data_IF_688702067987
#
_entry.id   IF_688702067987
#
_cell.length_a   1.000
_cell.length_b   1.000
_cell.length_c   1.000
_cell.angle_alpha   90.00
_cell.angle_beta   90.00
_cell.angle_gamma   90.00
#
_symmetry.space_group_name_H-M   'P 1'
#
loop_
_entity.id
_entity.type
_entity.pdbx_description
1 polymer ?
#
# COMPACT_ATOMS: atom_id res chain seq x y z
N UNK A 1 -27.31 32.58 32.38
CA UNK A 1 -27.40 31.16 33.88
C UNK A 1 -27.90 30.48 32.92
N UNK A 2 -27.30 28.95 33.54
CA UNK A 2 -27.77 27.56 33.33
C UNK A 2 -27.45 26.65 32.65
N UNK A 3 -25.68 26.90 32.52
CA UNK A 3 -25.43 25.03 32.60
C UNK A 3 -23.92 24.99 33.94
N UNK A 4 -24.76 24.94 35.24
CA UNK A 4 -24.10 24.33 35.96
C UNK A 4 -24.81 22.80 36.38
N UNK A 5 -24.06 22.20 35.89
CA UNK A 5 -24.30 20.33 36.91
C UNK A 5 -24.13 19.62 35.40
N UNK A 6 -23.44 19.39 34.87
CA UNK A 6 -23.19 17.99 34.50
C UNK A 6 -22.46 17.14 35.69
N UNK A 7 -23.33 15.82 35.86
CA UNK A 7 -22.77 15.26 37.06
C UNK A 7 -21.51 14.90 36.69
N UNK A 8 -20.54 14.32 37.73
CA UNK A 8 -18.50 13.84 37.65
C UNK A 8 -18.75 12.60 36.79
N UNK A 9 -19.99 11.72 36.92
CA UNK A 9 -20.21 10.84 36.44
C UNK A 9 -20.18 10.72 34.96
N UNK A 10 -20.58 11.97 34.35
CA UNK A 10 -20.88 12.12 32.42
C UNK A 10 -19.68 12.83 32.44
N UNK A 11 -18.73 13.29 32.99
CA UNK A 11 -17.35 13.95 32.87
C UNK A 11 -16.01 12.73 32.84
N UNK A 12 -16.37 11.69 33.53
CA UNK A 12 -15.62 10.34 33.23
C UNK A 12 -15.94 9.91 32.06
N UNK A 13 -16.94 9.76 31.85
CA UNK A 13 -17.81 8.80 30.77
C UNK A 13 -17.16 9.79 29.35
N UNK A 14 -17.53 10.89 29.20
CA UNK A 14 -16.58 11.99 28.00
C UNK A 14 -15.00 11.33 28.25
N UNK A 15 -14.40 11.92 29.34
CA UNK A 15 -12.81 11.17 29.03
C UNK A 15 -12.78 9.70 28.21
N UNK A 16 -13.33 9.15 28.94
CA UNK A 16 -13.38 7.18 28.46
C UNK A 16 -13.53 6.88 26.94
N UNK A 17 -15.00 7.57 26.78
CA UNK A 17 -15.17 8.36 24.95
C UNK A 17 -14.57 8.21 24.70
N UNK A 18 -13.70 9.55 24.38
CA UNK A 18 -12.84 10.02 23.89
C UNK A 18 -11.29 9.88 23.55
N UNK A 19 -11.05 8.99 24.88
CA UNK A 19 -9.76 7.98 25.10
C UNK A 19 -10.01 6.89 24.03
N UNK A 20 -11.44 6.39 23.78
CA UNK A 20 -11.77 4.87 23.63
C UNK A 20 -12.11 5.50 21.65
N UNK A 21 -12.54 6.48 21.17
CA UNK A 21 -12.37 7.13 20.16
C UNK A 21 -11.53 7.93 19.86
N UNK A 22 -10.26 7.97 20.58
CA UNK A 22 -9.29 8.86 19.97
C UNK A 22 -8.04 7.33 19.71
N UNK A 23 -8.55 6.36 20.54
CA UNK A 23 -7.65 4.96 19.97
C UNK A 23 -8.29 4.30 19.26
N UNK A 24 -9.51 4.28 19.00
CA UNK A 24 -10.50 3.73 17.83
C UNK A 24 -9.65 4.31 16.53
N UNK A 25 -9.60 5.69 16.68
CA UNK A 25 -9.45 6.63 15.33
C UNK A 25 -7.94 6.63 14.92
N UNK A 26 -7.01 6.55 15.72
CA UNK A 26 -5.13 6.20 15.46
C UNK A 26 -4.99 4.78 15.43
N UNK A 27 -5.78 4.13 16.16
CA UNK A 27 -5.78 2.73 15.60
C UNK A 27 -5.99 2.08 14.14
N UNK A 28 -7.56 3.12 14.36
CA UNK A 28 -7.85 3.05 12.36
C UNK A 28 -7.52 3.72 11.57
N UNK A 29 -6.41 4.84 11.81
CA UNK A 29 -5.85 5.32 11.13
C UNK A 29 -4.45 4.20 10.34
N UNK A 30 -3.84 4.39 11.61
CA UNK A 30 -2.31 3.55 11.95
C UNK A 30 -2.67 2.42 10.81
N UNK A 31 -3.47 1.56 11.35
CA UNK A 31 -4.05 0.07 11.38
C UNK A 31 -4.55 0.55 9.81
N UNK A 32 -5.26 1.38 9.26
CA UNK A 32 -5.72 1.10 7.70
C UNK A 32 -4.51 2.02 6.77
N UNK A 33 -3.33 2.84 7.32
CA UNK A 33 -2.32 2.92 6.61
C UNK A 33 -1.35 1.97 6.50
N UNK A 34 -1.46 1.54 7.72
CA UNK A 34 -0.22 -0.26 7.50
C UNK A 34 -0.75 -0.95 6.63
N UNK A 35 -2.47 -1.19 6.95
CA UNK A 35 -3.09 -2.44 6.20
C UNK A 35 -3.03 -2.30 4.21
N UNK A 36 -3.14 -1.17 4.21
CA UNK A 36 -3.10 -0.49 2.84
C UNK A 36 -1.62 -0.84 2.48
N UNK A 37 -0.67 -0.21 3.40
CA UNK A 37 0.77 -1.05 3.22
C UNK A 37 1.06 -2.35 3.01
N UNK A 38 0.42 -2.78 3.87
CA UNK A 38 0.43 -4.38 3.48
C UNK A 38 -0.30 -5.19 2.05
N UNK A 39 -1.63 -4.63 2.09
CA UNK A 39 -2.05 -4.64 0.63
C UNK A 39 -1.58 -4.76 -0.71
N UNK A 40 -1.03 -3.36 -0.49
CA UNK A 40 0.11 -3.24 -1.35
C UNK A 40 1.60 -3.52 -1.77
N UNK A 41 1.78 -4.39 -0.46
CA UNK A 41 3.09 -5.24 -0.53
C UNK A 41 3.05 -6.89 -1.02
N UNK A 42 1.47 -7.22 -0.66
CA UNK A 42 1.00 -8.76 -1.27
C UNK A 42 1.04 -8.51 -2.51
N UNK A 43 0.21 -7.13 -2.93
CA UNK A 43 0.16 -7.33 -4.75
C UNK A 43 1.42 -7.35 -5.25
N UNK A 44 2.59 -6.21 -4.89
CA UNK A 44 3.65 -6.10 -5.31
C UNK A 44 4.84 -7.21 -5.56
N UNK A 45 4.28 -8.35 -4.10
CA UNK A 45 5.18 -9.56 -4.24
C UNK A 45 4.46 -10.55 -5.35
N UNK A 46 3.35 -10.76 -5.84
CA UNK A 46 2.86 -11.28 -6.87
C UNK A 46 3.13 -10.62 -8.19
N UNK A 47 3.31 -9.24 -8.32
CA UNK A 47 3.90 -8.59 -9.38
C UNK A 47 5.51 -9.10 -9.68
N UNK A 48 6.47 -9.14 -8.61
CA UNK A 48 7.64 -9.42 -8.83
C UNK A 48 7.68 -10.74 -9.60
N UNK A 49 6.76 -11.83 -8.67
CA UNK A 49 7.11 -13.15 -9.21
C UNK A 49 6.61 -13.63 -10.88
N UNK A 50 5.85 -12.71 -11.53
CA UNK A 50 5.38 -12.13 -12.60
C UNK A 50 6.84 -11.73 -13.78
N UNK A 51 7.52 -10.69 -13.20
CA UNK A 51 8.68 -10.06 -13.47
C UNK A 51 9.72 -10.95 -13.70
N UNK A 52 9.53 -11.67 -12.57
CA UNK A 52 11.08 -12.47 -12.73
C UNK A 52 10.85 -13.65 -13.43
N UNK A 53 9.74 -14.88 -13.15
CA UNK A 53 9.60 -15.34 -13.99
C UNK A 53 9.05 -14.79 -15.64
N UNK A 54 9.00 -13.94 -15.79
CA UNK A 54 9.07 -13.75 -17.62
C UNK A 54 10.00 -13.20 -18.09
N UNK A 55 11.22 -12.74 -16.94
CA UNK A 55 12.44 -12.14 -17.47
C UNK A 55 12.81 -13.53 -17.76
N UNK A 56 13.18 -14.88 -16.88
CA UNK A 56 13.45 -15.93 -16.59
C UNK A 56 13.04 -16.81 -18.20
N UNK A 57 11.95 -16.95 -18.91
CA UNK A 57 11.53 -17.11 -19.64
C UNK A 57 12.03 -16.56 -20.66
N UNK A 58 12.01 -15.34 -20.95
CA UNK A 58 12.97 -13.92 -21.82
C UNK A 58 14.43 -14.94 -22.10
N UNK A 59 14.81 -14.52 -21.33
CA UNK A 59 16.56 -14.96 -21.13
C UNK A 59 16.95 -16.30 -21.70
N UNK A 60 16.17 -17.74 -21.42
CA UNK A 60 15.87 -18.79 -22.25
C UNK A 60 15.56 -18.79 -23.35
N UNK A 61 14.38 -17.82 -23.58
CA UNK A 61 13.92 -18.38 -24.98
C UNK A 61 14.69 -17.51 -26.06
N UNK A 62 15.26 -16.28 -25.54
CA UNK A 62 16.09 -15.67 -26.46
C UNK A 62 17.60 -16.49 -27.04
N UNK A 63 18.13 -17.06 -25.74
CA UNK A 63 19.39 -17.81 -25.68
C UNK A 63 19.21 -19.37 -26.96
N UNK A 64 18.08 -19.98 -26.63
CA UNK A 64 17.61 -21.04 -27.38
C UNK A 64 17.36 -20.95 -29.09
N UNK A 65 16.42 -19.78 -29.24
CA UNK A 65 15.86 -19.06 -30.53
C UNK A 65 17.27 -19.04 -31.41
N UNK A 66 18.15 -18.19 -30.36
CA UNK A 66 19.76 -17.70 -30.96
C UNK A 66 20.50 -19.28 -31.20
N UNK A 67 20.40 -19.85 -30.86
CA UNK A 67 21.22 -21.36 -30.98
C UNK A 67 20.81 -21.70 -32.27
N UNK A 68 19.01 -21.95 -32.51
CA UNK A 68 17.96 -22.62 -33.56
C UNK A 68 18.25 -21.98 -34.57
N UNK A 69 18.50 -20.68 -34.27
CA UNK A 69 18.74 -19.36 -36.27
C UNK A 69 20.41 -19.88 -36.50
N UNK A 70 20.97 -19.74 -35.41
CA UNK A 70 22.24 -20.00 -35.85
C UNK A 70 23.14 -21.22 -36.27
N UNK A 71 22.23 -22.08 -36.29
CA UNK A 71 22.56 -23.75 -36.22
C UNK A 71 21.85 -23.93 -37.86
N UNK A 72 20.35 -23.16 -37.67
CA UNK A 72 19.87 -22.83 -39.45
C UNK A 72 20.74 -22.36 -40.57
N UNK A 73 21.46 -21.32 -40.39
CA UNK A 73 21.77 -20.10 -40.61
C UNK A 73 23.21 -20.92 -41.23
N UNK A 74 23.51 -21.88 -40.44
CA UNK A 74 24.99 -22.77 -40.43
C UNK A 74 24.92 -23.21 -41.69
N UNK A 75 23.86 -24.31 -41.40
CA UNK A 75 23.23 -25.22 -42.31
C UNK A 75 23.04 -24.83 -43.66
N UNK A 76 22.29 -23.36 -43.81
CA UNK A 76 21.98 -22.75 -45.03
C UNK A 76 23.21 -22.43 -45.76
N UNK A 77 24.30 -22.37 -45.61
CA UNK A 77 25.31 -21.39 -46.27
C UNK A 77 26.29 -23.25 -46.39
N UNK A 78 26.22 -24.32 -45.48
CA UNK A 78 26.73 -24.98 -46.16
C UNK A 78 26.36 -25.82 -47.47
N UNK A 79 24.74 -25.31 -47.29
CA UNK A 79 23.84 -25.87 -48.12
C UNK A 79 23.95 -25.05 -49.60
N UNK A 80 24.53 -23.74 -49.34
CA UNK A 80 24.60 -22.70 -50.30
C UNK A 80 25.97 -23.24 -51.16
N UNK A 81 26.83 -23.49 -50.77
CA UNK A 81 28.55 -24.22 -51.12
C UNK A 81 28.16 -25.46 -51.79
N UNK A 82 27.01 -26.08 -51.89
CA UNK A 82 27.09 -27.03 -52.45
C UNK A 82 27.11 -26.79 -54.13
N UNK A 83 27.21 -27.54 -55.24
CA UNK A 83 27.38 -27.82 -56.63
C UNK A 83 25.35 -28.16 -56.80
N UNK A 84 25.01 -27.92 -57.89
CA UNK A 84 23.58 -27.95 -58.49
C UNK A 84 22.90 -28.94 -58.49
N UNK A 85 23.82 -29.97 -58.83
CA UNK A 85 23.47 -31.24 -58.73
C UNK A 85 23.82 -32.28 -57.56
N UNK A 86 24.10 -31.41 -56.28
CA UNK A 86 24.44 -32.29 -54.66
C UNK A 86 23.47 -32.81 -54.15
N UNK A 87 23.68 -34.30 -54.30
CA UNK A 87 22.26 -35.39 -53.17
C UNK A 87 23.07 -34.73 -51.85
N UNK A 88 21.92 -34.72 -50.92
CA UNK A 88 22.23 -34.17 -49.43
C UNK A 88 22.38 -35.69 -49.01
N UNK A 89 23.60 -35.74 -48.39
CA UNK A 89 24.58 -37.12 -47.61
C UNK A 89 23.33 -37.65 -47.02
N UNK A 90 23.52 -38.88 -46.46
CA UNK A 90 22.72 -39.65 -45.27
C UNK A 90 22.48 -38.60 -44.12
N UNK A 91 23.75 -38.39 -43.98
CA UNK A 91 24.44 -37.48 -42.90
C UNK A 91 23.68 -36.24 -42.67
N UNK A 92 24.14 -35.30 -43.86
CA UNK A 92 23.32 -34.02 -43.96
C UNK A 92 22.04 -33.93 -43.76
N UNK A 93 21.17 -35.15 -44.34
CA UNK A 93 19.69 -35.33 -44.29
C UNK A 93 19.08 -35.39 -42.90
N UNK A 94 20.31 -36.36 -41.72
CA UNK A 94 19.75 -36.30 -40.59
C UNK A 94 20.52 -35.17 -39.66
N UNK A 95 21.52 -34.25 -40.03
CA UNK A 95 21.86 -33.13 -39.35
C UNK A 95 20.59 -31.99 -39.28
N UNK A 96 20.00 -32.10 -40.95
CA UNK A 96 18.42 -31.06 -40.66
C UNK A 96 17.24 -31.71 -40.12
N UNK A 97 17.61 -33.11 -40.50
CA UNK A 97 15.87 -33.20 -39.55
C UNK A 97 16.23 -33.13 -38.10
N UNK A 98 17.37 -33.33 -37.56
CA UNK A 98 17.76 -32.91 -36.24
C UNK A 98 17.68 -30.97 -35.36
N UNK A 99 18.06 -30.68 -36.60
CA UNK A 99 17.74 -29.40 -36.32
C UNK A 99 16.50 -28.73 -36.33
N UNK A 100 15.58 -29.10 -37.45
CA UNK A 100 13.63 -29.34 -37.08
C UNK A 100 13.25 -29.81 -36.30
N UNK A 101 13.79 -31.04 -35.66
CA UNK A 101 13.40 -31.38 -34.61
C UNK A 101 13.54 -30.16 -33.62
N UNK A 102 14.80 -29.85 -33.24
CA UNK A 102 15.10 -29.08 -32.03
C UNK A 102 14.71 -27.52 -31.89
N UNK A 103 14.07 -26.78 -33.37
CA UNK A 103 13.66 -25.90 -33.47
C UNK A 103 11.89 -26.32 -33.11
N UNK A 104 11.27 -27.40 -33.89
CA UNK A 104 10.02 -27.61 -33.22
C UNK A 104 9.78 -28.00 -31.40
N UNK A 105 10.50 -28.20 -31.21
CA UNK A 105 10.58 -28.78 -29.95
C UNK A 105 10.79 -27.36 -29.37
N UNK A 106 11.97 -26.25 -29.44
CA UNK A 106 11.81 -24.99 -29.14
C UNK A 106 10.94 -24.37 -28.81
N UNK A 107 10.39 -24.25 -30.20
CA UNK A 107 9.17 -23.08 -30.47
C UNK A 107 7.32 -23.99 -29.19
N UNK A 108 7.81 -25.39 -29.27
CA UNK A 108 6.24 -25.48 -28.26
C UNK A 108 6.61 -25.64 -26.94
N UNK A 109 8.12 -25.67 -26.70
CA UNK A 109 8.29 -25.47 -25.23
C UNK A 109 8.31 -23.97 -24.83
N UNK A 110 8.21 -23.13 -25.86
CA UNK A 110 7.99 -21.26 -25.59
C UNK A 110 6.68 -21.17 -25.74
N UNK A 111 5.67 -22.23 -26.32
CA UNK A 111 4.25 -21.89 -26.30
C UNK A 111 3.48 -22.61 -25.01
N UNK A 112 4.15 -23.38 -24.38
CA UNK A 112 3.59 -24.33 -23.28
C UNK A 112 4.09 -22.62 -22.19
N UNK A 113 5.28 -22.79 -21.99
CA UNK A 113 5.97 -21.60 -21.04
C UNK A 113 5.14 -20.25 -21.24
N UNK A 114 4.77 -19.67 -22.03
CA UNK A 114 4.31 -18.58 -22.40
C UNK A 114 2.36 -18.86 -21.73
N UNK A 115 1.88 -19.36 -22.22
CA UNK A 115 0.92 -20.13 -21.53
C UNK A 115 0.38 -20.82 -19.87
N UNK A 116 1.39 -20.96 -19.21
CA UNK A 116 1.99 -21.26 -17.96
C UNK A 116 1.81 -19.75 -17.06
N UNK A 117 2.73 -18.54 -18.57
CA UNK A 117 2.47 -17.02 -17.40
C UNK A 117 1.25 -16.66 -17.33
N UNK A 118 -0.29 -17.35 -17.81
CA UNK A 118 -1.86 -16.20 -17.86
C UNK A 118 -1.71 -17.28 -16.43
N UNK A 119 -1.16 -18.04 -15.80
CA UNK A 119 -1.90 -18.88 -14.23
C UNK A 119 -0.84 -17.64 -13.24
N UNK A 120 0.39 -17.27 -13.82
CA UNK A 120 0.97 -16.72 -12.59
C UNK A 120 0.33 -15.12 -12.63
N UNK A 121 -0.19 -14.52 -13.68
CA UNK A 121 -0.76 -12.94 -14.25
C UNK A 121 -1.92 -13.10 -13.16
N UNK A 122 -2.40 -14.27 -13.30
CA UNK A 122 -3.97 -14.34 -12.99
C UNK A 122 -4.07 -14.34 -11.51
N UNK A 123 -2.86 -14.83 -10.52
CA UNK A 123 -2.44 -14.24 -9.09
C UNK A 123 -2.27 -13.17 -8.85
N UNK A 124 -2.18 -12.05 -9.14
CA UNK A 124 -1.96 -10.63 -9.28
C UNK A 124 -3.42 -10.23 -9.31
N UNK A 125 -3.91 -10.07 -9.81
CA UNK A 125 -5.58 -10.19 -10.05
C UNK A 125 -6.09 -10.50 -8.82
N UNK A 126 -5.99 -11.85 -8.58
CA UNK A 126 -6.56 -12.22 -7.44
C UNK A 126 -5.64 -11.64 -5.53
N UNK A 127 -4.82 -10.82 -6.07
CA UNK A 127 -3.96 -10.57 -5.05
C UNK A 127 -4.53 -8.85 -5.12
N UNK A 128 -4.90 -8.47 -5.79
CA UNK A 128 -5.56 -7.15 -5.96
C UNK A 128 -6.82 -7.28 -5.56
N UNK A 129 -7.87 -8.11 -5.70
CA UNK A 129 -9.08 -8.54 -5.80
C UNK A 129 -9.62 -8.77 -4.24
N UNK A 130 -8.59 -9.53 -3.31
CA UNK A 130 -8.37 -9.96 -2.00
C UNK A 130 -7.90 -8.69 -0.82
N UNK A 131 -7.15 -8.10 -1.47
CA UNK A 131 -6.52 -7.29 -0.60
C UNK A 131 -7.14 -5.70 -0.98
N UNK A 132 -7.40 -5.35 -1.81
CA UNK A 132 -8.22 -4.16 -1.92
C UNK A 132 -9.82 -4.08 -2.00
N UNK A 133 -10.80 -3.73 -1.10
CA UNK A 133 -11.76 -4.05 -1.08
C UNK A 133 -12.82 -3.04 -1.74
N UNK A 134 -13.69 -2.99 -2.74
CA UNK A 134 -13.94 -2.16 -3.48
C UNK A 134 -15.20 -1.66 -3.13
N UNK A 135 -15.94 -1.67 -2.02
CA UNK A 135 -16.45 -1.14 -0.95
C UNK A 135 -15.84 0.80 -0.24
N UNK A 136 -15.97 1.08 -1.19
CA UNK A 136 -15.76 2.78 -1.21
C UNK A 136 -17.00 3.76 -0.56
N UNK A 137 -18.47 2.74 -0.85
CA UNK A 137 -19.28 3.46 -0.75
C UNK A 137 -19.69 4.30 0.61
N UNK A 138 -19.10 3.89 1.31
CA UNK A 138 -19.70 4.36 3.14
C UNK A 138 -18.53 6.09 2.84
N UNK A 139 -17.54 6.00 2.32
CA UNK A 139 -16.45 7.19 1.75
C UNK A 139 -16.38 8.05 0.99
N UNK A 140 -17.49 7.54 0.05
CA UNK A 140 -18.13 8.16 -1.39
C UNK A 140 -18.76 8.99 -1.46
N UNK A 141 -20.03 8.45 -0.07
CA UNK A 141 -20.62 9.05 -0.19
C UNK A 141 -20.96 11.05 -0.35
N UNK A 142 -21.14 11.47 -1.03
CA UNK A 142 -21.08 12.91 -0.90
C UNK A 142 -22.04 13.62 -0.47
N UNK A 143 -23.65 13.17 -0.06
CA UNK A 143 -24.52 13.03 1.08
C UNK A 143 -24.17 13.13 2.73
N UNK A 144 -22.87 12.46 2.70
CA UNK A 144 -22.65 11.90 3.98
C UNK A 144 -22.66 13.10 5.10
N UNK A 145 -21.88 14.64 4.22
CA UNK A 145 -20.72 15.34 4.78
C UNK A 145 -21.95 16.93 4.05
N UNK A 146 -22.98 16.35 3.43
CA UNK A 146 -23.52 17.39 2.59
C UNK A 146 -23.89 18.90 3.48
N UNK A 147 -24.70 18.13 4.52
CA UNK A 147 -25.51 19.36 5.43
C UNK A 147 -24.65 20.27 6.26
N UNK A 148 -24.61 21.58 6.65
CA UNK A 148 -23.80 22.34 6.85
C UNK A 148 -23.57 22.42 8.61
N UNK A 149 -24.80 21.19 9.08
CA UNK A 149 -24.14 20.65 10.69
C UNK A 149 -22.81 19.91 10.71
N UNK A 150 -23.24 18.83 9.75
CA UNK A 150 -22.26 17.66 9.59
C UNK A 150 -20.63 18.44 9.08
N UNK A 151 -20.73 19.42 8.59
CA UNK A 151 -19.52 20.05 7.66
C UNK A 151 -18.58 21.10 8.96
N UNK A 152 -19.66 21.89 9.93
CA UNK A 152 -19.23 22.13 10.79
C UNK A 152 -18.30 20.99 12.20
N UNK A 153 -19.44 19.79 12.21
CA UNK A 153 -18.90 18.88 12.87
C UNK A 153 -17.41 18.62 12.68
N UNK A 154 -17.03 18.41 11.34
CA UNK A 154 -16.43 17.63 10.37
C UNK A 154 -14.88 18.55 11.01
N UNK A 155 -15.41 19.96 10.24
CA UNK A 155 -13.95 20.67 10.83
C UNK A 155 -13.63 21.11 12.35
N UNK A 156 -14.69 20.87 13.40
CA UNK A 156 -14.15 20.44 14.54
C UNK A 156 -13.42 19.35 14.99
N UNK A 157 -13.92 18.04 14.46
CA UNK A 157 -13.29 16.83 14.70
C UNK A 157 -12.01 17.33 14.20
N UNK A 158 -11.48 17.47 13.20
CA UNK A 158 -10.22 17.92 12.30
C UNK A 158 -9.25 18.90 13.41
N UNK A 159 -10.19 20.04 13.72
CA UNK A 159 -9.43 21.46 14.29
C UNK A 159 -9.30 20.24 15.82
N UNK A 160 -9.93 19.18 16.56
CA UNK A 160 -9.55 18.78 17.70
C UNK A 160 -8.73 18.08 17.39
N UNK A 161 -8.35 17.31 16.26
CA UNK A 161 -7.11 16.34 15.82
C UNK A 161 -6.31 16.91 15.71
N UNK A 162 -5.90 18.13 15.15
CA UNK A 162 -4.76 18.81 15.35
C UNK A 162 -4.18 19.22 16.31
N UNK A 163 -5.33 19.70 17.43
CA UNK A 163 -4.87 20.58 18.80
C UNK A 163 -4.17 19.39 19.51
N UNK A 164 -5.16 17.86 19.48
CA UNK A 164 -3.77 16.76 19.65
C UNK A 164 -2.70 16.16 19.35
N UNK A 165 -2.45 16.39 18.30
CA UNK A 165 -1.00 16.33 17.76
C UNK A 165 0.24 17.53 17.99
N UNK A 166 -0.23 18.65 18.61
CA UNK A 166 0.70 19.93 18.84
C UNK A 166 0.68 20.63 17.56
N UNK A 167 -0.03 20.31 16.25
CA UNK A 167 -0.25 21.20 15.24
C UNK A 167 -1.07 22.70 15.37
N UNK A 168 -0.90 23.69 16.50
CA UNK A 168 -1.94 24.50 17.22
C UNK A 168 -1.94 25.50 16.22
N UNK A 169 -1.05 25.84 15.41
CA UNK A 169 -1.30 27.11 14.38
C UNK A 169 -2.08 26.68 13.37
N UNK A 170 -1.66 25.19 12.59
CA UNK A 170 -2.49 24.83 11.84
C UNK A 170 -4.26 24.40 11.99
N UNK A 171 -4.52 24.38 13.66
CA UNK A 171 -5.41 23.98 14.38
C UNK A 171 -6.20 25.28 14.35
N UNK A 172 -5.53 26.75 14.75
CA UNK A 172 -6.17 27.54 15.18
C UNK A 172 -6.54 28.49 13.63
N UNK A 173 -5.91 28.54 12.59
CA UNK A 173 -6.35 29.01 11.78
C UNK A 173 -7.34 28.34 10.97
N UNK A 174 -7.54 26.82 10.85
CA UNK A 174 -8.33 26.09 10.72
C UNK A 174 -9.84 26.60 11.20
N UNK A 175 -9.74 26.79 12.57
CA UNK A 175 -10.98 27.20 13.43
C UNK A 175 -11.12 28.48 13.19
N UNK A 176 -10.52 29.52 12.95
CA UNK A 176 -10.75 30.76 12.34
C UNK A 176 -11.94 30.56 10.96
N UNK A 177 -11.18 29.68 9.84
CA UNK A 177 -11.79 29.98 8.41
C UNK A 177 -13.25 28.92 8.54
N UNK A 178 -13.29 28.26 9.45
CA UNK A 178 -14.57 27.45 9.43
C UNK A 178 -15.40 28.11 10.85
N UNK A 179 -14.95 29.16 11.37
CA UNK A 179 -15.98 30.08 11.86
C UNK A 179 -16.38 29.38 13.21
N UNK A 180 -14.89 28.32 13.93
CA UNK A 180 -15.29 27.81 15.17
C UNK A 180 -14.89 28.30 16.60
N UNK A 181 -15.67 28.39 17.63
CA UNK A 181 -15.24 28.85 19.19
C UNK A 181 -14.59 27.35 19.47
N UNK A 182 -13.32 27.01 19.33
CA UNK A 182 -12.76 25.53 19.78
C UNK A 182 -11.92 25.96 21.25
N UNK A 183 -11.71 27.39 21.82
CA UNK A 183 -11.24 27.85 23.36
C UNK A 183 -11.59 26.51 24.18
N UNK A 184 -12.51 26.06 24.82
CA UNK A 184 -12.89 25.08 25.45
C UNK A 184 -12.14 23.72 25.37
N UNK A 185 -11.52 23.54 24.33
CA UNK A 185 -10.96 22.23 23.62
C UNK A 185 -9.38 22.34 23.38
N UNK A 186 -8.67 23.56 23.73
CA UNK A 186 -7.36 23.99 23.33
C UNK A 186 -6.31 23.72 24.95
N UNK A 187 -6.87 23.68 26.13
CA UNK A 187 -6.14 23.91 27.20
C UNK A 187 -5.86 22.46 27.82
N UNK A 188 -6.47 21.47 27.35
CA UNK A 188 -6.22 19.95 28.02
C UNK A 188 -4.99 19.55 27.56
N UNK A 189 -4.87 19.55 25.44
CA UNK A 189 -4.07 19.33 24.48
C UNK A 189 -3.29 20.14 24.91
N UNK A 190 -2.91 21.83 25.36
CA UNK A 190 -1.43 22.50 24.78
C UNK A 190 -0.57 21.91 26.43
N UNK A 191 -1.07 21.70 27.39
CA UNK A 191 -0.44 21.52 28.41
C UNK A 191 0.30 19.68 28.11
N UNK A 192 -0.42 18.88 28.04
CA UNK A 192 0.08 17.66 27.67
C UNK A 192 1.22 17.61 26.12
N UNK A 193 0.90 18.36 25.28
CA UNK A 193 2.17 19.12 24.19
C UNK A 193 3.33 19.09 24.75
N UNK A 194 3.10 20.21 25.81
CA UNK A 194 4.50 21.04 26.52
C UNK A 194 5.23 19.57 27.13
N UNK A 195 4.66 19.13 27.38
CA UNK A 195 4.61 17.44 28.12
C UNK A 195 5.76 17.01 27.04
N UNK A 196 5.60 16.59 26.37
CA UNK A 196 5.33 15.45 25.24
C UNK A 196 6.79 16.08 24.42
N UNK A 197 6.97 17.20 24.56
CA UNK A 197 8.08 18.16 23.96
C UNK A 197 8.90 18.08 24.72
N UNK A 198 8.57 18.12 26.20
CA UNK A 198 9.72 17.99 26.99
C UNK A 198 10.36 17.01 27.42
N UNK A 199 9.47 15.82 27.39
CA UNK A 199 9.75 14.55 27.24
C UNK A 199 10.97 14.16 26.29
N UNK A 200 10.87 14.36 24.66
CA UNK A 200 11.43 14.65 23.75
C UNK A 200 13.24 14.99 24.06
N UNK A 201 13.08 16.17 25.02
CA UNK A 201 14.44 17.26 24.90
C UNK A 201 15.12 15.72 26.46
N UNK A 202 14.39 14.78 26.41
CA UNK A 202 14.70 14.37 28.01
C UNK A 202 14.44 14.68 29.08
N UNK A 203 14.08 16.25 29.10
CA UNK A 203 13.33 17.14 30.52
C UNK A 203 11.93 16.22 30.87
N UNK A 204 12.21 15.08 32.14
CA UNK A 204 10.79 14.70 33.14
C UNK A 204 10.17 15.57 33.87
N UNK A 205 10.56 16.79 33.83
CA UNK A 205 10.11 17.87 35.65
C UNK A 205 8.67 18.22 35.28
N UNK A 206 8.07 18.95 33.64
CA UNK A 206 7.03 19.47 33.64
C UNK A 206 5.68 17.80 33.41
N UNK A 207 6.25 16.46 33.06
CA UNK A 207 5.69 15.17 33.66
C UNK A 207 5.36 14.76 34.78
N UNK A 208 6.56 15.38 36.02
CA UNK A 208 6.34 14.93 37.39
C UNK A 208 5.56 15.95 38.18
N UNK A 209 5.62 17.34 37.74
CA UNK A 209 4.66 18.08 38.21
C UNK A 209 3.13 18.18 38.25
N UNK A 210 3.02 17.65 36.85
CA UNK A 210 1.65 17.60 36.09
C UNK A 210 0.75 16.24 36.98
N UNK A 211 2.10 15.14 36.77
CA UNK A 211 0.93 13.99 37.74
C UNK A 211 1.21 14.33 39.13
N UNK A 212 1.92 15.29 39.79
CA UNK A 212 1.50 15.42 41.34
C UNK A 212 0.33 16.48 41.60
N UNK A 213 0.12 17.33 40.43
CA UNK A 213 -0.82 18.31 40.60
C UNK A 213 -2.13 17.70 40.52
N UNK A 214 -2.33 16.43 39.64
CA UNK A 214 -3.55 15.75 38.72
C UNK A 214 -3.68 14.60 40.16
N UNK A 215 -2.69 14.20 40.97
CA UNK A 215 -2.47 12.86 41.57
C UNK A 215 -3.97 12.53 42.57
N UNK A 216 -4.93 13.43 42.95
CA UNK A 216 -6.06 13.37 43.66
C UNK A 216 -7.36 12.18 42.92
N UNK A 217 -7.09 12.91 40.88
CA UNK A 217 -7.91 12.48 39.99
C UNK A 217 -6.82 11.05 39.46
N UNK A 218 -5.93 10.16 39.82
CA UNK A 218 -5.10 9.36 39.15
C UNK A 218 -5.29 8.25 40.60
N UNK A 219 -5.90 8.68 41.33
CA UNK A 219 -6.23 7.73 42.36
C UNK A 219 -7.62 7.17 42.15
#
# INVERSE_FOLDING_TARGET
FRVRFLPDYFRGLIRVVSFVLFRVFLQFSVYFFYASMEACIAVEREVDKVLNKFSSIKDHASRTLQDVTSLIESLKNILAECPENHEMTPNQVTIVNQAMAKAKETVGRLATEHRELHSTVSKVGKAIDRNFVSDFASTSREDVFSSPDKVMLLNRIICQHFYRQGSLEIADQLAEEAGLDCESGKEPFAELNEILESLKQKNLDPALEWAHKHRTALE
#
